data_IF_601184427711
#
_entry.id   IF_601184427711
#
_cell.length_a   1.000
_cell.length_b   1.000
_cell.length_c   1.000
_cell.angle_alpha   90.00
_cell.angle_beta   90.00
_cell.angle_gamma   90.00
#
_symmetry.space_group_name_H-M   'P 1'
#
loop_
_entity.id
_entity.type
_entity.pdbx_description
1 polymer ?
#
# COMPACT_ATOMS: atom_id res chain seq x y z
N UNK A 1 21.44 -2.05 -13.91
CA UNK A 1 19.72 -1.27 -13.75
C UNK A 1 19.62 -1.53 -12.09
N UNK A 2 19.35 -0.29 -12.03
CA UNK A 2 18.63 -0.21 -10.93
C UNK A 2 16.90 -0.11 -10.74
N UNK A 3 16.80 -0.72 -9.40
CA UNK A 3 15.15 -1.38 -9.38
C UNK A 3 14.47 0.31 -9.40
N UNK A 4 13.13 -0.14 -9.74
CA UNK A 4 12.14 0.53 -9.18
C UNK A 4 11.38 0.09 -7.79
N UNK A 5 11.56 1.14 -6.83
CA UNK A 5 11.17 1.23 -5.66
C UNK A 5 9.74 1.48 -5.17
N UNK A 6 9.16 1.23 -4.69
CA UNK A 6 7.28 0.75 -4.89
C UNK A 6 7.22 2.59 -4.20
N UNK A 7 6.62 3.07 -4.92
CA UNK A 7 5.92 4.71 -4.29
C UNK A 7 5.38 4.35 -2.99
N UNK A 8 5.51 5.22 -1.96
CA UNK A 8 5.11 5.19 -0.43
C UNK A 8 4.91 6.57 0.08
N UNK A 9 3.65 6.53 0.59
CA UNK A 9 3.22 7.12 1.67
C UNK A 9 3.45 7.36 3.15
N UNK A 10 3.46 8.18 3.39
CA UNK A 10 3.90 8.70 4.55
C UNK A 10 2.43 9.82 4.62
N UNK A 11 1.60 9.20 5.22
CA UNK A 11 0.05 9.98 5.52
C UNK A 11 0.15 10.68 6.88
N UNK A 12 0.00 11.74 6.77
CA UNK A 12 -0.35 12.62 8.46
C UNK A 12 -1.79 12.38 8.91
N UNK A 13 -2.05 11.73 9.38
CA UNK A 13 -3.20 11.78 10.53
C UNK A 13 -3.77 12.98 10.93
N UNK A 14 -5.57 13.21 10.46
CA UNK A 14 -6.37 14.02 10.79
C UNK A 14 -5.39 15.83 10.92
N UNK A 15 -5.15 16.16 10.08
CA UNK A 15 -4.63 17.37 10.01
C UNK A 15 -5.34 18.42 9.62
N UNK A 16 -6.68 18.53 10.45
CA UNK A 16 -7.89 19.34 10.04
C UNK A 16 -7.78 21.23 9.92
N UNK A 17 -6.20 21.45 9.81
CA UNK A 17 -6.22 22.91 10.05
C UNK A 17 -4.74 23.15 8.93
N UNK A 18 -4.53 24.38 8.30
CA UNK A 18 -3.17 24.50 8.07
C UNK A 18 -2.37 24.61 8.36
N UNK A 19 -2.19 24.88 9.82
CA UNK A 19 -0.60 24.90 11.19
C UNK A 19 -0.44 23.62 11.03
N UNK A 20 -1.69 22.43 11.43
CA UNK A 20 -1.58 20.56 11.61
C UNK A 20 -0.78 20.31 9.87
N UNK A 21 -1.38 21.00 9.45
CA UNK A 21 -1.10 20.21 7.44
C UNK A 21 0.28 21.07 7.32
N UNK A 22 0.80 22.05 7.50
CA UNK A 22 2.14 22.12 7.86
C UNK A 22 3.33 21.59 8.89
N UNK A 23 3.21 21.28 9.87
CA UNK A 23 3.26 20.15 10.85
C UNK A 23 3.76 19.24 10.23
N UNK A 24 2.83 18.43 9.59
CA UNK A 24 3.03 17.48 9.19
C UNK A 24 4.46 17.06 7.98
N UNK A 25 4.06 18.53 7.15
CA UNK A 25 4.79 18.23 5.64
C UNK A 25 6.20 18.98 6.38
N UNK A 26 6.67 19.24 7.20
CA UNK A 26 7.59 20.12 7.47
C UNK A 26 8.54 18.75 8.14
N UNK A 27 8.03 17.32 8.88
CA UNK A 27 8.33 16.25 9.17
C UNK A 27 8.44 15.42 8.53
N UNK A 28 8.12 15.61 7.10
CA UNK A 28 8.64 15.16 5.57
C UNK A 28 7.16 14.31 5.59
N UNK A 29 6.12 14.14 5.91
CA UNK A 29 4.99 13.70 5.58
C UNK A 29 4.46 14.16 4.12
N UNK A 30 4.52 13.04 3.13
CA UNK A 30 4.12 13.23 1.83
C UNK A 30 2.49 12.79 1.05
N UNK A 31 2.04 13.09 2.20
CA UNK A 31 0.70 12.81 1.94
C UNK A 31 -0.10 13.32 3.11
N UNK A 32 -1.88 13.61 3.18
CA UNK A 32 -2.35 14.35 4.39
C UNK A 32 -4.10 13.50 4.36
N UNK A 33 -4.11 13.30 5.10
CA UNK A 33 -5.42 12.45 5.65
C UNK A 33 -6.66 13.65 6.82
N UNK A 34 -7.00 14.76 5.99
CA UNK A 34 -7.85 15.66 7.08
C UNK A 34 -9.41 15.19 6.61
N UNK A 35 -9.74 14.95 7.90
CA UNK A 35 -11.44 14.76 7.64
C UNK A 35 -12.31 15.49 8.18
N UNK A 36 -13.50 14.95 6.75
CA UNK A 36 -15.12 16.25 6.35
C UNK A 36 -16.30 15.90 6.79
N UNK A 37 -16.87 16.81 7.18
CA UNK A 37 -17.76 16.99 7.73
C UNK A 37 -18.84 17.37 6.93
N UNK A 38 -20.21 17.54 6.56
CA UNK A 38 -21.37 18.25 5.84
C UNK A 38 -21.86 18.83 6.81
N UNK A 39 -22.22 20.14 7.14
CA UNK A 39 -22.90 21.11 7.46
C UNK A 39 -24.17 22.16 7.32
N UNK A 40 -25.20 22.39 6.65
CA UNK A 40 -25.68 23.25 6.39
C UNK A 40 -25.18 24.61 5.08
N UNK A 41 -25.21 23.13 4.12
CA UNK A 41 -24.70 23.49 2.58
C UNK A 41 -23.01 23.74 2.29
N UNK A 42 -22.23 23.40 3.74
CA UNK A 42 -21.14 23.25 3.62
C UNK A 42 -20.19 22.40 3.91
N UNK A 43 -18.93 22.15 3.42
CA UNK A 43 -17.66 21.68 4.16
C UNK A 43 -17.05 21.85 5.20
N UNK A 44 -17.02 21.55 6.29
CA UNK A 44 -15.60 21.43 6.92
C UNK A 44 -15.13 20.34 7.49
N UNK A 45 -13.41 21.07 7.73
CA UNK A 45 -12.43 19.99 7.94
C UNK A 45 -12.34 19.75 9.77
N UNK A 46 -13.08 18.72 9.72
CA UNK A 46 -12.91 18.10 11.34
C UNK A 46 -13.35 16.86 11.67
N UNK A 47 -13.14 16.06 12.48
CA UNK A 47 -13.18 14.89 13.04
C UNK A 47 -14.63 14.02 13.20
N UNK A 48 -15.72 15.02 13.77
CA UNK A 48 -17.18 15.08 14.05
C UNK A 48 -17.79 16.29 14.07
N UNK A 49 -18.84 16.15 14.09
CA UNK A 49 -20.29 16.55 13.78
C UNK A 49 -20.27 18.11 15.30
N UNK A 50 -20.18 18.96 15.14
CA UNK A 50 -20.04 20.07 16.09
C UNK A 50 -21.47 21.06 16.01
N UNK A 51 -21.28 21.09 17.37
CA UNK A 51 -22.85 22.66 17.95
C UNK A 51 -22.77 23.19 16.99
N UNK A 52 -21.53 24.19 16.79
CA UNK A 52 -21.11 24.87 16.10
C UNK A 52 -19.59 25.19 15.38
N UNK A 53 -19.69 25.58 13.98
CA UNK A 53 -18.92 26.07 13.33
C UNK A 53 -18.40 26.85 12.78
N UNK A 54 -18.43 27.66 13.84
CA UNK A 54 -18.01 29.29 14.03
C UNK A 54 -16.26 29.27 13.35
N UNK A 55 -15.21 28.52 14.40
CA UNK A 55 -14.28 28.52 14.16
C UNK A 55 -13.48 27.19 13.75
N UNK A 56 -14.25 26.60 13.01
CA UNK A 56 -14.24 25.25 12.38
C UNK A 56 -13.70 25.80 10.97
N UNK A 57 -12.40 25.11 10.61
CA UNK A 57 -11.80 25.31 8.59
C UNK A 57 -13.25 25.25 8.04
N UNK A 58 -13.29 25.65 6.73
CA UNK A 58 -14.15 24.82 5.68
C UNK A 58 -13.07 24.62 4.70
N UNK A 59 -13.53 23.79 4.02
CA UNK A 59 -12.62 22.94 2.48
C UNK A 59 -11.95 24.17 1.84
N UNK A 60 -12.75 25.26 2.01
CA UNK A 60 -11.93 25.94 1.21
C UNK A 60 -11.03 26.80 1.87
N UNK A 61 -10.90 27.05 3.25
CA UNK A 61 -10.36 27.42 3.56
C UNK A 61 -9.01 26.96 4.30
N UNK A 62 -9.11 25.75 4.46
CA UNK A 62 -8.01 24.80 4.33
C UNK A 62 -7.35 24.49 2.83
N UNK A 63 -7.87 24.27 2.51
CA UNK A 63 -7.07 24.42 0.97
C UNK A 63 -6.57 25.65 0.43
N UNK A 64 -7.27 26.90 0.70
CA UNK A 64 -5.97 28.17 0.69
C UNK A 64 -4.80 27.99 1.47
N UNK A 65 -4.97 28.07 2.23
CA UNK A 65 -3.73 27.44 3.75
C UNK A 65 -2.94 26.38 2.95
N UNK A 66 -3.03 25.10 2.32
CA UNK A 66 -2.26 24.46 1.47
C UNK A 66 -2.02 25.12 0.55
N UNK A 67 -2.54 25.77 -0.59
CA UNK A 67 -1.91 26.46 -1.33
C UNK A 67 -1.10 27.58 -1.21
N UNK A 68 -1.11 28.16 0.08
CA UNK A 68 -0.31 29.10 0.18
C UNK A 68 1.16 28.59 0.89
N UNK A 69 1.53 27.39 1.18
CA UNK A 69 2.08 26.32 2.03
C UNK A 69 2.94 26.09 0.64
N UNK A 70 2.36 25.44 0.02
CA UNK A 70 3.00 24.66 -1.40
C UNK A 70 3.70 26.22 -2.24
N UNK A 71 2.75 27.37 -2.43
CA UNK A 71 3.71 28.45 -2.95
C UNK A 71 4.92 29.15 -2.32
N UNK A 72 4.93 28.62 -0.72
CA UNK A 72 5.96 29.29 0.01
C UNK A 72 7.10 28.07 0.33
N UNK A 73 7.07 27.00 0.06
CA UNK A 73 7.84 26.05 0.22
C UNK A 73 7.84 24.67 -0.51
N UNK A 74 8.98 24.16 -1.32
CA UNK A 74 8.84 23.14 -1.74
C UNK A 74 8.62 21.80 -0.74
N UNK A 75 7.26 21.69 -0.05
CA UNK A 75 6.99 20.54 0.11
C UNK A 75 6.37 19.34 -0.58
N UNK A 76 6.86 18.28 -0.59
CA UNK A 76 6.43 17.02 -1.10
C UNK A 76 4.85 16.51 -0.76
N UNK A 77 4.06 16.94 -1.46
CA UNK A 77 2.53 16.67 -0.93
C UNK A 77 2.19 16.20 -2.56
N UNK A 78 2.01 14.64 -2.17
CA UNK A 78 1.49 13.60 -3.39
C UNK A 78 0.41 13.33 -3.35
N UNK A 79 -0.45 13.46 -1.87
CA UNK A 79 -1.64 12.56 -1.72
C UNK A 79 -2.44 13.15 -0.86
N UNK A 80 -3.36 13.32 -0.76
CA UNK A 80 -4.90 13.79 -0.25
C UNK A 80 -6.07 12.92 0.02
N UNK A 81 -6.69 12.49 1.30
CA UNK A 81 -6.57 11.63 1.54
C UNK A 81 -8.58 11.98 2.29
N UNK A 82 -9.20 12.51 2.05
CA UNK A 82 -10.24 12.88 2.27
C UNK A 82 -11.52 11.49 3.22
N UNK A 83 -10.94 12.09 4.63
CA UNK A 83 -11.87 11.08 5.14
C UNK A 83 -13.24 11.74 6.14
N UNK A 84 -14.44 11.32 4.88
CA UNK A 84 -15.64 11.86 5.41
C UNK A 84 -16.25 10.88 6.38
N UNK A 85 -16.83 11.92 7.64
CA UNK A 85 -17.44 11.48 8.47
C UNK A 85 -19.38 10.99 8.66
N UNK A 86 -19.63 11.71 7.66
CA UNK A 86 -21.44 11.46 7.72
C UNK A 86 -21.28 11.25 5.84
N UNK A 87 -22.68 11.16 5.19
CA UNK A 87 -22.83 10.97 4.00
C UNK A 87 -24.44 11.15 3.85
N UNK A 88 -24.39 12.11 4.54
CA UNK A 88 -25.64 13.12 3.87
C UNK A 88 -25.94 13.52 3.29
N UNK A 89 -24.75 13.92 1.90
CA UNK A 89 -24.75 14.79 0.90
C UNK A 89 -24.21 14.36 -0.41
N UNK A 90 -24.20 14.67 -1.59
CA UNK A 90 -23.85 13.74 -2.98
C UNK A 90 -22.36 13.86 -3.05
N UNK A 91 -21.46 12.81 -2.98
CA UNK A 91 -20.26 13.05 -3.00
C UNK A 91 -19.53 13.67 -4.24
N UNK A 92 -20.21 13.76 -5.21
CA UNK A 92 -19.61 14.75 -6.50
C UNK A 92 -19.68 15.90 -6.18
N UNK A 93 -20.42 16.44 -5.24
CA UNK A 93 -20.30 17.94 -4.52
C UNK A 93 -18.73 18.39 -3.88
N UNK A 94 -18.68 17.63 -3.26
CA UNK A 94 -17.60 17.43 -2.23
C UNK A 94 -16.58 17.50 -3.59
N UNK A 95 -16.24 16.35 -4.49
CA UNK A 95 -15.30 16.33 -4.75
C UNK A 95 -14.91 17.82 -5.90
N UNK A 96 -16.46 18.11 -6.53
CA UNK A 96 -15.98 19.22 -7.35
C UNK A 96 -16.06 20.17 -6.40
N UNK A 97 -16.28 20.27 -5.58
CA UNK A 97 -15.54 21.72 -4.55
C UNK A 97 -14.32 21.50 -4.33
N UNK A 98 -13.82 20.50 -3.83
CA UNK A 98 -12.13 20.60 -4.01
C UNK A 98 -11.67 20.56 -4.99
N UNK A 99 -11.62 20.06 -6.26
CA UNK A 99 -11.04 20.20 -7.55
C UNK A 99 -11.04 21.33 -7.58
N UNK A 100 -12.26 22.47 -7.94
CA UNK A 100 -12.51 23.57 -8.33
C UNK A 100 -11.56 24.61 -7.16
N UNK A 101 -11.89 24.48 -5.92
CA UNK A 101 -10.91 24.91 -5.22
C UNK A 101 -9.66 25.13 -5.78
N UNK A 102 -9.03 24.06 -5.78
CA UNK A 102 -7.28 23.42 -4.92
C UNK A 102 -7.06 23.56 -7.08
N UNK A 103 -7.67 24.12 -7.89
CA UNK A 103 -7.19 24.15 -9.46
C UNK A 103 -5.69 24.76 -9.54
N UNK A 104 -4.84 24.17 -10.51
CA UNK A 104 -3.30 24.54 -10.62
C UNK A 104 -2.89 23.41 -9.64
N UNK A 105 -3.52 22.37 -8.52
CA UNK A 105 -2.74 21.19 -8.12
C UNK A 105 -3.48 19.88 -8.68
N UNK A 106 -3.24 20.02 -9.93
CA UNK A 106 -3.50 18.61 -10.80
C UNK A 106 -2.63 17.22 -10.71
N UNK A 107 -1.74 18.08 -10.17
CA UNK A 107 -0.61 16.69 -9.60
C UNK A 107 -0.70 15.86 -9.03
N UNK A 108 -1.35 16.72 -7.76
CA UNK A 108 -1.31 15.66 -6.67
C UNK A 108 -3.23 14.94 -6.51
N UNK A 109 -2.58 13.44 -5.99
CA UNK A 109 -3.62 12.48 -6.19
C UNK A 109 -4.72 12.78 -5.05
N UNK A 110 -5.61 12.60 -5.06
CA UNK A 110 -6.93 12.51 -4.52
C UNK A 110 -7.59 11.19 -4.11
N UNK A 111 -8.13 11.22 -2.79
CA UNK A 111 -9.01 9.76 -2.28
C UNK A 111 -9.99 10.21 -1.42
N UNK A 112 -11.34 9.70 -1.49
CA UNK A 112 -12.52 10.28 -0.57
C UNK A 112 -12.99 9.03 -0.29
N UNK A 113 -12.72 8.73 1.37
CA UNK A 113 -13.14 7.70 1.50
C UNK A 113 -14.25 7.66 2.65
N UNK A 114 -14.80 6.98 3.54
CA UNK A 114 -15.37 6.21 4.23
C UNK A 114 -15.08 5.36 4.95
N UNK A 115 -15.36 5.26 6.84
CA UNK A 115 -15.03 4.00 7.52
C UNK A 115 -16.30 2.80 7.27
N UNK A 116 -17.33 3.09 6.54
CA UNK A 116 -18.43 1.61 6.56
C UNK A 116 -19.51 2.38 6.09
N UNK A 117 -19.16 3.13 4.37
CA UNK A 117 -20.35 3.33 3.90
C UNK A 117 -19.92 3.26 1.97
N UNK A 118 -19.46 1.93 1.94
CA UNK A 118 -19.39 1.80 0.33
C UNK A 118 -20.12 2.03 -0.57
N UNK A 119 -21.22 2.13 -0.46
CA UNK A 119 -22.38 2.73 -0.95
C UNK A 119 -22.48 4.10 -1.45
N UNK A 120 -22.70 4.97 -0.29
CA UNK A 120 -21.58 6.21 -0.82
C UNK A 120 -21.11 6.66 -1.30
N UNK A 121 -19.74 6.06 -1.35
CA UNK A 121 -18.47 6.77 -1.88
C UNK A 121 -18.80 6.55 -3.71
N UNK A 122 -19.24 4.74 -3.45
CA UNK A 122 -19.80 4.54 -4.95
C UNK A 122 -20.29 5.11 -5.92
N UNK A 123 -21.14 6.38 -5.47
CA UNK A 123 -21.77 7.48 -6.48
C UNK A 123 -20.94 8.23 -7.14
N UNK A 124 -19.75 8.26 -6.74
CA UNK A 124 -18.84 8.87 -7.43
C UNK A 124 -18.91 8.33 -9.10
N UNK A 125 -19.10 9.79 -9.81
CA UNK A 125 -18.87 9.32 -11.57
C UNK A 125 -17.64 9.29 -12.32
N UNK A 126 -16.78 9.40 -11.76
CA UNK A 126 -15.21 9.51 -12.29
C UNK A 126 -14.77 10.45 -13.09
N UNK A 127 -15.18 11.56 -12.92
CA UNK A 127 -15.06 12.83 -13.58
C UNK A 127 -13.56 13.32 -13.68
N UNK A 128 -12.66 12.52 -13.11
CA UNK A 128 -11.35 13.18 -12.88
C UNK A 128 -10.22 11.86 -12.68
N UNK A 129 -9.54 11.92 -13.69
CA UNK A 129 -8.11 10.58 -13.75
C UNK A 129 -7.23 10.80 -12.27
N UNK A 130 -7.26 11.20 -11.42
CA UNK A 130 -6.43 11.70 -10.30
C UNK A 130 -7.39 11.68 -9.24
N UNK A 131 -8.13 11.02 -9.34
CA UNK A 131 -9.58 10.86 -8.07
C UNK A 131 -9.61 9.24 -8.02
N UNK A 132 -9.69 8.93 -6.73
CA UNK A 132 -10.44 7.63 -6.28
C UNK A 132 -11.39 7.76 -5.11
N UNK A 133 -11.90 6.67 -5.09
CA UNK A 133 -12.29 6.39 -3.59
C UNK A 133 -12.42 5.06 -2.67
N UNK A 134 -12.99 4.98 -1.57
CA UNK A 134 -12.80 3.81 -0.62
C UNK A 134 -13.24 4.28 0.42
N UNK A 135 -12.75 2.90 1.46
CA UNK A 135 -12.87 2.71 2.61
C UNK A 135 -11.67 3.27 3.43
N UNK A 136 -12.54 3.83 4.88
CA UNK A 136 -10.99 4.05 5.62
C UNK A 136 -11.46 2.55 7.33
N UNK A 137 -12.56 2.30 6.66
CA UNK A 137 -12.65 0.85 7.98
C UNK A 137 -13.06 -0.05 7.42
N UNK A 138 -13.45 -1.42 7.70
CA UNK A 138 -14.89 -1.82 6.60
C UNK A 138 -14.96 -3.43 7.55
N UNK A 139 -15.99 -3.22 7.41
CA UNK A 139 -17.42 -4.61 8.52
C UNK A 139 -17.28 -5.49 6.82
N UNK A 140 -17.17 -5.67 6.15
CA UNK A 140 -16.79 -6.11 5.05
C UNK A 140 -15.72 -6.88 5.12
N UNK A 141 -15.10 -8.30 3.91
CA UNK A 141 -14.21 -8.92 3.37
C UNK A 141 -13.42 -7.96 2.23
N UNK A 142 -12.36 -7.43 2.04
CA UNK A 142 -11.47 -6.61 1.02
C UNK A 142 -12.09 -7.69 0.00
N UNK A 143 -12.08 -8.72 -0.57
CA UNK A 143 -12.91 -9.67 -1.55
C UNK A 143 -14.27 -9.11 -1.89
N UNK A 144 -15.19 -8.84 -1.17
CA UNK A 144 -16.46 -8.86 -1.37
C UNK A 144 -16.77 -7.11 -1.70
N UNK A 145 -15.62 -6.32 -0.74
CA UNK A 145 -15.60 -4.75 -1.40
C UNK A 145 -14.98 -4.70 -2.74
N UNK A 146 -13.77 -5.00 -3.17
CA UNK A 146 -13.79 -4.85 -4.35
C UNK A 146 -14.64 -5.43 -5.47
N UNK A 147 -15.64 -6.80 -5.02
CA UNK A 147 -16.53 -6.81 -5.84
C UNK A 147 -17.62 -5.84 -5.99
N UNK A 148 -18.21 -5.01 -4.56
CA UNK A 148 -18.76 -3.98 -4.46
C UNK A 148 -18.48 -2.62 -5.84
N UNK A 149 -17.49 -2.54 -5.55
CA UNK A 149 -16.40 -1.59 -6.39
C UNK A 149 -16.38 -1.47 -7.70
N UNK A 150 -16.16 -3.01 -8.59
CA UNK A 150 -16.36 -3.22 -9.73
C UNK A 150 -18.06 -3.42 -10.05
N UNK A 151 -18.79 -3.62 -9.65
CA UNK A 151 -20.05 -4.04 -9.65
C UNK A 151 -20.91 -2.46 -10.44
N UNK A 152 -20.39 -1.38 -9.26
CA UNK A 152 -20.52 0.00 -9.48
C UNK A 152 -19.72 1.23 -10.44
N UNK A 153 -18.84 -0.09 -11.21
CA UNK A 153 -17.90 0.75 -12.21
C UNK A 153 -17.34 1.78 -11.88
N UNK A 154 -16.49 1.29 -10.31
CA UNK A 154 -15.62 2.13 -9.94
C UNK A 154 -14.20 1.42 -10.31
N UNK A 155 -13.34 2.19 -10.87
CA UNK A 155 -11.90 1.17 -11.06
C UNK A 155 -10.61 2.08 -10.11
N UNK A 156 -11.09 3.35 -9.97
CA UNK A 156 -9.62 4.07 -8.92
C UNK A 156 -10.34 3.65 -7.33
N UNK A 157 -10.57 2.31 -7.13
CA UNK A 157 -10.73 2.54 -5.61
C UNK A 157 -9.38 1.80 -4.57
N UNK A 158 -9.58 2.33 -3.19
CA UNK A 158 -8.36 2.00 -2.03
C UNK A 158 -8.92 0.55 -1.03
N UNK A 159 -8.08 0.31 -0.02
CA UNK A 159 -8.23 0.21 1.25
C UNK A 159 -7.77 1.02 2.18
N UNK A 160 -8.27 1.36 3.29
CA UNK A 160 -7.82 1.64 4.67
C UNK A 160 -8.57 0.79 5.71
N UNK A 161 -7.90 0.23 6.33
CA UNK A 161 -8.15 -0.22 7.50
C UNK A 161 -7.17 0.22 8.91
N UNK A 162 -7.79 0.04 10.04
CA UNK A 162 -6.78 0.48 11.21
C UNK A 162 -7.68 -0.28 12.36
N UNK A 163 -6.14 0.12 13.26
CA UNK A 163 -6.38 -0.04 14.80
C UNK A 163 -6.04 1.33 15.69
N UNK A 164 -7.08 1.19 16.38
CA UNK A 164 -6.80 2.19 17.76
C UNK A 164 -6.02 1.33 18.49
N UNK A 165 -4.65 2.38 18.28
CA UNK A 165 -3.26 2.01 19.08
C UNK A 165 -3.73 1.15 20.57
N UNK A 166 -4.48 0.93 21.38
CA UNK A 166 -4.28 0.58 22.62
C UNK A 166 -5.43 -1.45 22.03
N UNK A 167 -6.01 -1.36 20.98
CA UNK A 167 -6.51 -2.83 20.51
C UNK A 167 -5.39 -3.72 19.90
N UNK A 168 -5.56 -5.08 19.80
CA UNK A 168 -5.36 -5.70 19.37
C UNK A 168 -6.63 -6.41 18.48
N UNK A 169 -6.44 -6.05 16.96
CA UNK A 169 -7.70 -6.58 16.08
C UNK A 169 -6.52 -7.93 14.99
N UNK A 170 -6.35 -8.96 15.38
CA UNK A 170 -5.61 -9.66 14.32
C UNK A 170 -6.54 -9.46 12.76
N UNK A 171 -7.71 -9.61 12.82
CA UNK A 171 -8.48 -9.54 11.49
C UNK A 171 -7.84 -8.43 10.49
N UNK A 172 -7.31 -7.44 11.46
CA UNK A 172 -6.90 -6.55 10.20
C UNK A 172 -5.46 -6.64 9.71
N UNK A 173 -4.87 -6.57 10.35
CA UNK A 173 -3.84 -7.30 9.22
C UNK A 173 -4.14 -8.06 8.23
N UNK A 174 -4.65 -9.62 8.56
CA UNK A 174 -5.33 -10.10 7.80
C UNK A 174 -6.03 -9.82 6.39
N UNK A 175 -7.13 -8.88 6.84
CA UNK A 175 -8.06 -7.97 5.63
C UNK A 175 -6.78 -6.93 4.43
N UNK A 176 -5.95 -6.30 5.52
CA UNK A 176 -4.49 -5.43 4.94
C UNK A 176 -4.22 -6.62 3.72
N UNK A 177 -3.63 -7.66 3.84
CA UNK A 177 -3.07 -8.59 3.03
C UNK A 177 -3.53 -9.21 1.96
N UNK A 178 -4.93 -9.64 2.42
CA UNK A 178 -6.29 -9.66 1.04
C UNK A 178 -6.51 -8.50 0.12
N UNK A 179 -6.13 -7.61 0.75
CA UNK A 179 -6.52 -6.18 -0.29
C UNK A 179 -5.50 -6.18 -0.86
N UNK A 180 -3.70 -6.41 -0.34
CA UNK A 180 -2.47 -6.21 -0.72
C UNK A 180 -2.85 -7.35 -2.13
N UNK A 181 -3.23 -8.53 -1.90
CA UNK A 181 -3.26 -9.60 -2.88
C UNK A 181 -4.25 -9.42 -3.80
N UNK A 182 -5.23 -8.89 -3.53
CA UNK A 182 -6.24 -8.05 -5.00
C UNK A 182 -5.83 -7.26 -5.47
N UNK A 183 -4.74 -6.49 -4.88
CA UNK A 183 -3.85 -4.90 -6.11
C UNK A 183 -3.01 -5.69 -6.47
N UNK A 184 -2.28 -7.06 -6.05
CA UNK A 184 -1.39 -7.67 -6.40
C UNK A 184 -1.86 -8.36 -8.11
N UNK A 185 -3.06 -9.26 -7.50
CA UNK A 185 -3.20 -9.79 -8.60
C UNK A 185 -4.39 -9.15 -9.71
N UNK A 186 -4.89 -8.47 -9.75
CA UNK A 186 -5.83 -7.62 -10.51
C UNK A 186 -5.34 -6.22 -10.67
N UNK A 187 -4.83 -6.32 -11.70
CA UNK A 187 -4.16 -4.61 -12.72
C UNK A 187 -5.06 -3.36 -12.86
N UNK A 188 -6.54 -4.17 -13.14
CA UNK A 188 -7.63 -3.14 -13.57
C UNK A 188 -8.12 -2.94 -12.43
N UNK A 189 -8.77 -4.17 -11.94
CA UNK A 189 -10.06 -4.19 -10.90
C UNK A 189 -9.65 -5.01 -9.23
N UNK A 190 -8.41 -4.63 -9.16
CA UNK A 190 -7.90 -4.27 -7.32
C UNK A 190 -7.72 -2.90 -6.87
N UNK A 191 -7.42 -2.83 -5.65
CA UNK A 191 -7.10 -1.85 -5.06
C UNK A 191 -5.80 -1.32 -5.72
N UNK A 192 -5.98 0.41 -5.55
CA UNK A 192 -4.84 0.96 -5.88
C UNK A 192 -3.52 1.53 -5.00
N UNK A 193 -4.53 1.55 -3.46
CA UNK A 193 -3.32 2.11 -2.44
C UNK A 193 -4.37 1.24 -1.25
N UNK A 194 -2.99 0.50 -0.46
CA UNK A 194 -3.23 0.08 0.40
C UNK A 194 -3.08 0.39 1.67
N UNK A 195 -3.70 0.83 2.81
CA UNK A 195 -2.53 1.39 3.85
C UNK A 195 -3.26 0.77 5.07
N UNK A 196 -2.36 0.91 6.11
CA UNK A 196 -2.84 0.68 7.55
C UNK A 196 -3.11 2.19 8.34
N UNK A 197 -4.13 2.43 9.55
CA UNK A 197 -3.98 3.68 9.97
C UNK A 197 -4.23 3.05 11.90
N UNK A 198 -4.15 3.84 12.87
CA UNK A 198 -2.99 4.73 12.73
C UNK A 198 -1.56 4.04 13.85
N UNK A 199 -0.61 3.85 13.15
CA UNK A 199 0.60 3.24 13.81
C UNK A 199 1.59 4.23 14.11
N UNK A 200 1.88 3.97 15.80
CA UNK A 200 2.91 4.95 16.53
C UNK A 200 4.35 3.63 16.31
N UNK A 201 4.07 2.49 16.64
CA UNK A 201 4.73 1.78 16.94
C UNK A 201 5.72 1.21 16.02
N UNK A 202 7.63 1.59 15.76
CA UNK A 202 7.99 0.84 14.67
C UNK A 202 8.01 -0.83 14.91
N UNK A 203 7.54 -1.41 15.41
CA UNK A 203 7.41 -2.99 15.17
C UNK A 203 6.05 -3.31 14.08
N UNK A 204 5.14 -2.14 14.59
CA UNK A 204 3.80 -2.30 13.93
C UNK A 204 4.07 -1.85 12.47
N UNK A 205 4.72 -0.75 12.21
CA UNK A 205 5.00 -0.48 11.12
C UNK A 205 6.13 -1.08 10.45
N UNK A 206 6.64 -2.23 10.82
CA UNK A 206 7.86 -2.64 9.90
C UNK A 206 6.71 -3.80 9.69
N UNK A 207 5.83 -4.42 10.35
CA UNK A 207 4.99 -5.52 10.30
C UNK A 207 4.09 -5.18 8.50
N UNK A 208 3.95 -3.70 8.93
CA UNK A 208 3.08 -3.35 7.17
C UNK A 208 4.21 -3.43 6.48
N UNK A 209 5.24 -2.86 6.26
CA UNK A 209 6.26 -3.03 5.25
C UNK A 209 6.83 -3.82 4.97
N UNK A 210 7.04 -5.09 5.86
CA UNK A 210 7.16 -6.09 5.05
C UNK A 210 6.09 -7.20 4.61
N UNK A 211 4.83 -6.40 4.59
CA UNK A 211 3.65 -6.60 3.53
C UNK A 211 3.31 -6.13 2.30
N UNK A 212 4.59 -5.02 2.10
CA UNK A 212 4.61 -4.06 0.41
C UNK A 212 3.18 -3.14 0.51
N UNK A 213 2.67 -2.96 1.67
CA UNK A 213 1.91 -1.59 1.69
C UNK A 213 2.24 -0.06 1.48
N UNK A 214 0.89 1.02 0.53
CA UNK A 214 1.23 1.81 0.08
C UNK A 214 1.42 3.14 0.48
N UNK A 215 1.19 2.80 1.63
CA UNK A 215 1.19 4.02 2.51
C UNK A 215 0.92 3.66 4.08
N UNK A 216 1.16 4.44 4.86
CA UNK A 216 0.70 4.17 6.53
C UNK A 216 0.53 5.89 7.21
N UNK A 217 -1.13 5.45 7.54
CA UNK A 217 -0.92 6.63 8.55
C UNK A 217 -0.27 7.18 10.09
N UNK A 218 -0.20 8.01 10.22
CA UNK A 218 0.94 8.16 11.49
C UNK A 218 0.49 9.31 12.14
N UNK A 219 0.19 9.71 13.32
CA UNK A 219 -0.03 10.53 13.96
C UNK A 219 1.65 11.50 13.94
N UNK A 220 1.44 12.98 13.89
CA UNK A 220 2.78 13.65 14.07
C UNK A 220 3.88 12.90 14.78
N UNK A 221 4.05 12.61 15.76
CA UNK A 221 5.37 12.26 16.73
C UNK A 221 6.03 10.86 16.06
N UNK A 222 5.19 10.13 15.27
CA UNK A 222 5.33 8.89 14.57
C UNK A 222 5.79 9.13 13.67
N UNK A 223 5.66 10.34 12.59
CA UNK A 223 6.48 10.74 11.06
C UNK A 223 7.60 10.08 11.08
N UNK A 224 8.62 10.95 12.06
CA UNK A 224 10.14 10.76 11.95
C UNK A 224 10.17 9.56 12.33
N UNK A 225 9.93 8.46 13.13
CA UNK A 225 10.00 7.17 12.66
C UNK A 225 10.12 6.04 11.78
N UNK A 226 9.12 6.78 11.57
CA UNK A 226 8.35 6.27 10.21
C UNK A 226 9.51 5.82 8.88
N UNK A 227 9.75 7.62 8.58
CA UNK A 227 11.06 8.01 8.05
C UNK A 227 12.08 7.09 7.82
N UNK A 228 12.51 7.38 9.02
CA UNK A 228 13.92 6.82 9.53
C UNK A 228 13.70 5.07 9.03
N UNK A 229 12.69 4.38 9.68
CA UNK A 229 12.63 3.02 9.03
C UNK A 229 12.99 3.14 7.34
N UNK A 230 12.22 3.73 6.63
CA UNK A 230 12.42 3.76 5.48
C UNK A 230 13.38 3.85 4.52
N UNK A 231 14.26 4.18 5.14
CA UNK A 231 15.60 5.13 4.55
C UNK A 231 16.95 4.29 4.94
N UNK A 232 15.87 3.18 6.58
CA UNK A 232 17.11 2.32 6.36
C UNK A 232 17.10 1.14 5.70
N UNK A 233 18.71 0.34 5.93
CA UNK A 233 18.19 -1.33 4.67
C UNK A 233 17.44 -1.96 6.11
N UNK A 234 16.41 -2.86 5.22
CA UNK A 234 16.42 -3.62 4.03
C UNK A 234 15.37 -2.14 3.18
N UNK A 235 14.52 -1.40 3.99
CA UNK A 235 13.37 -1.19 3.24
C UNK A 235 13.57 0.42 2.33
N UNK A 236 14.97 0.65 2.27
CA UNK A 236 15.58 1.70 1.39
C UNK A 236 15.77 0.97 0.00
N UNK A 237 15.54 0.13 -0.20
CA UNK A 237 15.61 -0.84 -1.54
C UNK A 237 14.60 -0.96 -1.67
N UNK A 238 13.45 -0.91 -0.84
CA UNK A 238 11.75 -1.38 -1.65
C UNK A 238 10.89 -0.14 -1.68
N UNK A 239 11.19 0.72 -1.18
CA UNK A 239 10.48 1.63 -1.10
C UNK A 239 11.00 3.02 -1.21
N UNK A 240 10.22 4.45 -1.94
CA UNK A 240 10.65 5.53 -2.07
C UNK A 240 9.62 6.17 -1.87
N UNK A 241 9.75 7.68 -1.16
CA UNK A 241 8.29 8.54 -1.23
C UNK A 241 7.65 8.63 -2.39
N UNK A 242 6.42 8.73 -2.48
CA UNK A 242 5.34 8.85 -3.37
C UNK A 242 5.95 10.55 -3.83
N UNK A 243 6.13 11.37 -4.87
CA UNK A 243 6.70 12.65 -5.45
C UNK A 243 5.20 12.83 -5.82
N UNK A 244 4.84 14.33 -5.67
CA UNK A 244 3.89 15.31 -6.13
C UNK A 244 3.67 14.70 -7.57
N UNK A 245 2.82 14.53 -8.44
CA UNK A 245 2.62 14.83 -9.98
C UNK A 245 2.55 12.33 -9.78
N UNK A 246 3.15 11.63 -8.98
CA UNK A 246 2.72 10.33 -8.75
C UNK A 246 1.25 10.35 -9.09
N UNK A 247 0.64 9.62 -9.87
CA UNK A 247 -0.80 9.12 -9.39
C UNK A 247 -1.02 7.52 -10.11
N UNK A 248 -1.50 7.36 -8.38
CA UNK A 248 -1.70 5.63 -7.96
C UNK A 248 -2.77 4.73 -8.85
N UNK A 249 -3.88 5.74 -9.84
CA UNK A 249 -4.72 5.37 -10.10
C UNK A 249 -4.03 4.96 -12.06
N UNK A 250 -3.15 5.25 -12.23
CA UNK A 250 -2.70 5.31 -14.08
C UNK A 250 -2.34 3.46 -13.98
N UNK A 251 -2.72 3.36 -15.03
CA UNK A 251 -2.43 1.79 -15.37
C UNK A 251 -1.18 1.55 -15.62
N UNK A 252 -0.50 0.73 -14.50
CA UNK A 252 0.58 0.81 -14.81
C UNK A 252 1.66 -0.16 -15.93
N UNK A 253 2.04 0.20 -17.29
CA UNK A 253 2.43 -0.57 -18.41
C UNK A 253 3.86 -1.58 -17.70
N UNK A 254 4.54 -1.19 -16.31
CA UNK A 254 5.09 -2.25 -16.20
C UNK A 254 4.88 -3.25 -15.87
N UNK A 255 5.87 -4.67 -16.29
CA UNK A 255 5.45 -5.88 -15.93
C UNK A 255 5.63 -6.23 -14.43
N UNK A 256 4.19 -7.37 -14.26
CA UNK A 256 4.44 -7.54 -12.56
C UNK A 256 4.39 -9.15 -13.00
N UNK A 257 5.13 -9.60 -12.33
CA UNK A 257 5.52 -10.84 -11.61
C UNK A 257 5.03 -11.47 -10.40
N UNK A 258 3.64 -12.22 -10.47
CA UNK A 258 2.88 -12.25 -8.81
C UNK A 258 3.64 -13.97 -8.64
N UNK A 259 4.68 -13.86 -7.80
CA UNK A 259 5.21 -14.93 -7.08
C UNK A 259 4.25 -15.18 -5.81
N UNK A 260 3.34 -16.06 -5.34
CA UNK A 260 2.61 -17.47 -4.70
C UNK A 260 3.76 -17.90 -3.67
N UNK A 261 4.01 -18.12 -2.68
CA UNK A 261 5.02 -18.54 -1.92
C UNK A 261 4.43 -19.48 -1.16
N UNK A 262 4.41 -20.89 -0.92
CA UNK A 262 4.40 -21.68 0.05
C UNK A 262 5.63 -21.80 0.74
N UNK A 263 5.50 -22.08 1.95
CA UNK A 263 6.51 -22.78 3.28
C UNK A 263 6.08 -23.67 3.79
N UNK A 264 6.93 -24.90 4.22
CA UNK A 264 6.74 -26.17 4.09
C UNK A 264 6.11 -26.22 5.08
N UNK A 265 5.00 -26.75 5.76
CA UNK A 265 3.99 -27.19 6.99
C UNK A 265 5.13 -27.81 7.70
N UNK A 266 6.41 -27.94 8.28
CA UNK A 266 7.21 -28.65 8.75
C UNK A 266 8.08 -27.64 9.89
N UNK A 267 8.33 -28.22 11.59
CA UNK A 267 8.97 -27.35 11.99
C UNK A 267 9.82 -26.81 11.52
N UNK A 268 10.25 -25.42 12.40
CA UNK A 268 11.43 -24.14 12.26
C UNK A 268 11.05 -23.68 10.78
N UNK A 269 9.95 -24.27 9.88
CA UNK A 269 10.41 -24.31 8.28
C UNK A 269 10.25 -22.52 7.84
N UNK A 270 9.47 -21.58 8.57
CA UNK A 270 9.17 -20.25 8.81
C UNK A 270 10.42 -19.62 9.00
N UNK A 271 10.60 -18.35 8.57
CA UNK A 271 12.21 -17.44 8.38
C UNK A 271 11.78 -16.05 9.05
N UNK A 272 12.69 -15.83 9.72
CA UNK A 272 13.15 -14.41 10.09
C UNK A 272 14.05 -13.77 9.02
N UNK A 273 14.25 -14.18 8.07
CA UNK A 273 15.80 -14.01 7.50
C UNK A 273 15.51 -12.51 6.55
N UNK A 274 15.95 -12.03 5.60
CA UNK A 274 16.01 -10.92 4.27
C UNK A 274 15.81 -12.12 3.37
N UNK A 275 15.44 -11.83 2.82
CA UNK A 275 15.14 -12.51 1.67
C UNK A 275 15.54 -11.66 0.16
N UNK A 276 16.18 -12.23 -0.96
CA UNK A 276 16.17 -11.71 -1.96
C UNK A 276 15.47 -12.75 -3.06
N UNK A 277 14.68 -12.02 -4.46
CA UNK A 277 14.51 -13.24 -4.96
C UNK A 277 14.97 -12.75 -6.62
N UNK A 278 15.52 -13.50 -7.57
CA UNK A 278 15.63 -12.63 -8.81
C UNK A 278 14.83 -14.03 -9.57
N UNK A 279 14.28 -13.42 -10.72
CA UNK A 279 13.73 -14.19 -11.62
C UNK A 279 14.52 -13.64 -12.91
N UNK A 280 14.77 -14.43 -13.50
CA UNK A 280 15.47 -14.20 -14.97
C UNK A 280 15.00 -15.09 -15.99
N UNK A 281 15.32 -13.70 -16.95
CA UNK A 281 14.05 -14.73 -17.99
C UNK A 281 14.98 -14.49 -19.32
N UNK A 282 14.75 -14.88 -20.41
CA UNK A 282 14.94 -14.81 -21.86
C UNK A 282 15.97 -13.30 -22.46
N UNK A 283 14.84 -12.64 -21.83
CA UNK A 283 15.39 -10.88 -21.91
C UNK A 283 16.27 -10.22 -20.95
N UNK A 284 16.12 -10.84 -19.89
CA UNK A 284 16.93 -10.08 -18.91
C UNK A 284 16.79 -11.09 -17.58
N UNK A 285 17.51 -9.51 -16.55
CA UNK A 285 16.80 -10.51 -14.97
C UNK A 285 15.65 -9.36 -14.28
N UNK A 286 15.15 -9.50 -13.29
CA UNK A 286 14.44 -8.92 -12.15
C UNK A 286 14.74 -9.21 -11.12
N UNK A 287 15.54 -8.34 -10.37
CA UNK A 287 15.87 -8.75 -8.57
C UNK A 287 15.21 -7.80 -7.79
N UNK A 288 14.64 -8.86 -6.89
CA UNK A 288 14.07 -7.78 -5.60
C UNK A 288 14.41 -8.30 -4.51
N UNK A 289 14.84 -7.42 -3.41
CA UNK A 289 15.39 -7.72 -2.03
C UNK A 289 14.06 -7.61 -1.52
N UNK A 290 12.94 -8.29 -0.80
CA UNK A 290 12.11 -7.77 0.33
C UNK A 290 13.00 -7.58 1.72
N UNK A 291 12.33 -6.20 2.08
CA UNK A 291 12.63 -6.04 3.57
C UNK A 291 11.91 -7.02 4.34
N UNK A 292 12.29 -7.86 4.32
CA UNK A 292 11.57 -9.38 5.95
C UNK A 292 11.87 -8.80 7.10
N UNK A 293 11.62 -8.12 8.21
CA UNK A 293 11.87 -8.45 9.26
C UNK A 293 11.40 -9.35 10.44
N UNK A 294 12.08 -10.26 11.49
CA UNK A 294 11.88 -11.31 11.96
C UNK A 294 10.68 -10.97 12.84
N UNK A 295 10.18 -9.36 13.11
CA UNK A 295 8.90 -9.43 13.63
C UNK A 295 7.17 -9.10 13.44
N UNK A 296 7.31 -9.08 12.06
CA UNK A 296 6.30 -9.53 11.24
C UNK A 296 5.84 -11.04 11.12
N UNK A 297 5.27 -11.35 12.38
CA UNK A 297 4.36 -12.50 12.24
C UNK A 297 3.30 -12.70 11.33
N UNK A 298 3.18 -14.23 10.77
CA UNK A 298 2.00 -14.38 9.55
C UNK A 298 2.55 -14.18 8.00
N UNK A 299 3.97 -13.87 7.74
CA UNK A 299 5.07 -14.05 6.65
C UNK A 299 5.84 -14.88 6.45
N UNK A 300 5.51 -15.99 5.77
CA UNK A 300 6.68 -16.78 5.50
C UNK A 300 7.05 -18.00 6.49
N UNK A 301 5.97 -17.61 7.25
CA UNK A 301 5.97 -18.49 8.43
C UNK A 301 5.42 -19.94 8.10
N UNK A 302 5.39 -21.08 9.08
CA UNK A 302 5.17 -22.54 8.87
C UNK A 302 4.29 -22.67 8.15
N UNK A 303 3.62 -23.67 7.10
CA UNK A 303 2.22 -24.10 6.51
C UNK A 303 1.56 -22.78 5.41
N UNK A 304 2.72 -21.44 5.59
CA UNK A 304 1.90 -20.33 5.30
C UNK A 304 1.58 -19.94 3.74
N UNK A 305 1.05 -19.41 2.73
CA UNK A 305 1.04 -18.54 1.94
C UNK A 305 1.18 -17.15 1.71
N UNK A 306 2.78 -17.04 1.11
CA UNK A 306 3.14 -15.52 0.94
C UNK A 306 2.76 -14.74 -0.66
N UNK A 307 2.04 -14.01 -0.59
CA UNK A 307 2.11 -13.27 -1.88
C UNK A 307 3.20 -11.91 -2.27
N UNK A 308 3.61 -11.38 -3.23
CA UNK A 308 4.55 -10.71 -3.34
C UNK A 308 4.72 -10.48 -5.09
N UNK A 309 4.44 -8.89 -5.56
CA UNK A 309 4.61 -8.52 -6.66
C UNK A 309 6.44 -8.22 -6.72
N UNK A 310 6.98 -8.66 -7.61
CA UNK A 310 7.83 -8.27 -8.51
C UNK A 310 7.92 -7.53 -9.59
N UNK A 311 7.51 -5.73 -9.27
CA UNK A 311 7.33 -4.89 -10.73
C UNK A 311 8.63 -4.21 -11.66
N UNK A 312 8.94 -4.57 -12.95
CA UNK A 312 9.76 -4.53 -13.36
C UNK A 312 10.39 -4.68 -14.65
N UNK A 313 11.58 -4.59 -15.46
CA UNK A 313 11.86 -5.16 -16.95
C UNK A 313 10.82 -6.03 -17.35
N UNK A 314 10.37 -6.12 -18.56
CA UNK A 314 10.10 -7.58 -19.49
C UNK A 314 11.38 -8.29 -19.48
N UNK A 315 10.93 -9.33 -18.67
CA UNK A 315 12.31 -10.16 -19.01
C UNK A 315 12.37 -11.58 -19.61
N UNK A 316 11.21 -11.86 -20.64
CA UNK A 316 10.94 -12.58 -21.54
C UNK A 316 10.08 -13.77 -20.97
N UNK A 317 10.34 -15.30 -20.97
CA UNK A 317 9.83 -15.72 -20.77
C UNK A 317 11.02 -16.65 -19.49
N UNK A 318 10.41 -16.87 -18.08
CA UNK A 318 11.05 -16.70 -17.33
C UNK A 318 12.12 -18.59 -17.19
N UNK A 319 12.67 -18.26 -17.41
CA UNK A 319 13.72 -19.70 -17.23
C UNK A 319 14.49 -19.90 -15.47
N UNK A 320 14.23 -19.20 -14.60
CA UNK A 320 14.81 -19.85 -13.44
C UNK A 320 14.11 -18.53 -12.29
N UNK A 321 14.24 -18.92 -11.04
CA UNK A 321 14.28 -18.27 -10.00
C UNK A 321 15.16 -18.43 -8.89
N UNK A 322 15.96 -17.39 -8.51
CA UNK A 322 17.06 -17.59 -7.38
C UNK A 322 16.42 -16.43 -5.87
N UNK A 323 17.05 -17.43 -4.77
CA UNK A 323 16.23 -17.40 -3.47
C UNK A 323 17.77 -17.19 -2.75
N UNK A 324 17.46 -15.57 -2.05
CA UNK A 324 19.33 -15.68 -1.31
C UNK A 324 18.42 -14.83 0.02
N UNK A 325 19.16 -16.10 1.60
CA UNK A 325 18.99 -15.46 2.41
C UNK A 325 20.29 -14.25 2.99
N UNK A 326 19.85 -13.09 2.73
CA UNK A 326 21.01 -12.35 2.85
C UNK A 326 20.63 -11.80 4.56
N UNK A 327 20.34 -12.21 5.84
CA UNK A 327 20.48 -12.10 7.05
C UNK A 327 20.96 -13.23 7.67
N UNK A 328 21.40 -13.55 9.01
CA UNK A 328 21.40 -14.71 9.78
C UNK A 328 21.31 -14.60 11.05
N UNK A 329 21.11 -15.92 12.00
CA UNK A 329 21.16 -15.29 12.91
C UNK A 329 19.67 -16.94 13.47
N UNK A 330 19.42 -17.10 14.96
CA UNK A 330 18.02 -17.70 15.26
C UNK A 330 17.04 -17.46 14.17
N UNK A 331 16.23 -18.31 13.95
CA UNK A 331 15.15 -18.42 12.73
C UNK A 331 15.55 -18.15 11.78
N UNK A 332 16.88 -17.74 11.21
CA UNK A 332 16.93 -17.45 9.61
C UNK A 332 16.87 -18.43 8.70
N UNK A 333 16.93 -19.39 9.50
CA UNK A 333 17.02 -20.44 8.06
C UNK A 333 15.50 -20.54 7.46
N UNK A 334 15.13 -20.94 6.05
CA UNK A 334 13.91 -21.05 5.78
C UNK A 334 13.45 -22.23 4.43
N UNK A 335 12.63 -22.97 4.77
CA UNK A 335 12.42 -24.29 4.18
C UNK A 335 11.08 -23.64 3.65
N UNK A 336 11.14 -23.31 2.28
CA UNK A 336 10.19 -23.07 0.83
C UNK A 336 9.78 -24.67 0.53
N UNK A 337 8.28 -24.50 0.23
CA UNK A 337 7.87 -26.21 -0.36
C UNK A 337 7.94 -25.88 -1.79
N UNK A 338 7.48 -24.25 -2.48
CA UNK A 338 6.64 -24.41 -4.16
C UNK A 338 6.69 -22.72 -4.10
N UNK A 339 7.26 -21.87 -5.08
CA UNK A 339 7.07 -20.82 -5.82
C UNK A 339 6.34 -20.78 -7.15
N UNK A 340 5.08 -20.16 -7.22
CA UNK A 340 4.37 -20.29 -8.54
C UNK A 340 5.20 -18.73 -8.84
N UNK A 341 5.20 -18.41 -9.63
CA UNK A 341 5.11 -17.16 -10.60
C UNK A 341 4.63 -16.77 -11.96
N UNK A 342 3.64 -15.76 -11.57
CA UNK A 342 2.50 -15.52 -12.79
C UNK A 342 3.36 -14.19 -13.52
N UNK A 343 3.26 -14.43 -14.29
CA UNK A 343 3.58 -12.63 -15.44
C UNK A 343 2.24 -12.35 -15.92
N UNK A 344 1.78 -11.57 -15.13
CA UNK A 344 0.44 -10.89 -15.17
C UNK A 344 0.43 -9.83 -16.58
N UNK A 345 1.30 -9.83 -17.45
CA UNK A 345 1.39 -9.55 -18.81
C UNK A 345 0.83 -10.48 -19.83
N UNK A 346 1.75 -11.81 -19.36
CA UNK A 346 1.47 -12.85 -20.66
C UNK A 346 0.55 -14.12 -20.41
N UNK A 347 -0.44 -13.64 -19.03
CA UNK A 347 -0.87 -14.56 -18.42
C UNK A 347 -0.18 -16.00 -18.14
N UNK A 348 1.11 -16.03 -18.06
CA UNK A 348 2.28 -17.56 -17.75
C UNK A 348 2.26 -17.77 -16.51
N UNK A 349 2.33 -18.97 -15.85
CA UNK A 349 2.59 -19.24 -14.77
C UNK A 349 3.55 -20.19 -14.83
N UNK A 350 4.27 -19.78 -14.04
CA UNK A 350 5.80 -21.04 -13.74
C UNK A 350 5.86 -21.41 -12.34
N UNK A 351 6.34 -22.69 -11.98
CA UNK A 351 6.15 -23.48 -10.62
C UNK A 351 7.84 -23.79 -10.49
N UNK A 352 8.25 -23.57 -9.35
CA UNK A 352 9.71 -23.55 -8.59
C UNK A 352 9.51 -24.46 -7.21
N UNK A 353 9.79 -25.94 -7.27
CA UNK A 353 9.85 -27.00 -6.35
C UNK A 353 11.22 -27.14 -5.68
N UNK A 354 10.61 -26.93 -4.50
CA UNK A 354 11.87 -27.18 -3.35
C UNK A 354 11.85 -28.38 -2.98
N UNK A 355 10.98 -29.42 -3.08
CA UNK A 355 10.86 -30.49 -2.67
C UNK A 355 12.23 -31.64 -2.55
N UNK A 356 12.78 -31.64 -2.97
CA UNK A 356 14.27 -32.60 -3.25
C UNK A 356 15.23 -32.17 -2.19
N UNK A 357 15.28 -32.93 -1.05
CA UNK A 357 16.59 -32.84 0.31
C UNK A 357 16.45 -31.88 1.05
N UNK A 358 15.54 -31.42 1.96
CA UNK A 358 15.11 -30.31 2.54
C UNK A 358 16.05 -28.89 2.43
N UNK A 359 16.16 -28.61 1.32
CA UNK A 359 16.72 -27.75 0.89
C UNK A 359 16.89 -26.14 1.84
N UNK A 360 17.20 -26.09 3.16
CA UNK A 360 16.98 -24.73 3.78
C UNK A 360 18.38 -23.61 3.45
N UNK A 361 16.92 -22.94 2.88
CA UNK A 361 17.81 -21.46 2.63
C UNK A 361 18.31 -20.66 3.48
N UNK A 362 19.62 -20.61 3.72
CA UNK A 362 20.67 -19.90 4.68
C UNK A 362 21.82 -18.83 3.73
N UNK A 363 21.91 -17.57 4.61
CA UNK A 363 23.22 -16.60 4.21
C UNK A 363 24.36 -17.81 4.10
N UNK A 364 24.42 -18.61 5.00
CA UNK A 364 26.17 -19.19 4.73
C UNK A 364 25.82 -20.43 3.86
N UNK A 365 24.76 -20.56 3.55
CA UNK A 365 24.52 -22.26 1.63
C UNK A 365 24.55 -21.22 0.46
N UNK A 366 24.11 -19.45 0.87
CA UNK A 366 24.28 -18.70 -0.88
C UNK A 366 22.99 -18.79 -1.08
N UNK A 367 23.18 -18.44 -2.47
CA UNK A 367 21.69 -18.37 -3.31
C UNK A 367 21.49 -19.58 -3.82
N UNK A 368 19.94 -19.86 -3.80
CA UNK A 368 19.34 -21.49 -4.28
C UNK A 368 19.04 -21.32 -5.48
N UNK A 369 19.31 -21.66 -7.06
CA UNK A 369 18.40 -21.45 -8.28
C UNK A 369 17.83 -22.94 -8.66
N UNK A 370 16.58 -22.88 -8.65
CA UNK A 370 15.49 -23.59 -9.06
C UNK A 370 15.30 -22.93 -11.33
N UNK A 371 15.02 -23.94 -11.66
CA UNK A 371 14.78 -24.06 -13.29
C UNK A 371 13.06 -23.69 -13.51
N UNK A 372 12.24 -23.20 -14.56
CA UNK A 372 11.38 -22.88 -14.24
C UNK A 372 10.85 -24.09 -14.94
N UNK A 373 9.67 -24.30 -14.21
CA UNK A 373 8.85 -25.33 -14.90
C UNK A 373 7.08 -24.42 -15.75
N UNK A 374 7.23 -24.70 -16.35
CA UNK A 374 5.73 -23.97 -17.11
C UNK A 374 4.58 -24.63 -16.43
N UNK A 375 3.64 -24.01 -16.03
CA UNK A 375 2.41 -24.67 -16.20
C UNK A 375 1.39 -25.12 -17.49
N UNK A 376 1.42 -25.89 -17.54
CA UNK A 376 0.46 -26.10 -18.74
C UNK A 376 -1.17 -25.47 -18.38
N UNK A 377 -1.97 -24.51 -19.09
CA UNK A 377 -3.13 -24.23 -19.07
C UNK A 377 -3.79 -25.01 -19.58
N UNK A 378 -4.57 -26.52 -18.97
CA UNK A 378 -5.43 -27.32 -19.43
C UNK A 378 -6.45 -27.00 -19.70
#
# INVERSE_FOLDING_TARGET
MERQRRQFYIIGHNPNTGEQAKDFLEKGANALAPDIVYDQGKFYVTHSTQSSYKDIPTVEVYLQALRELLATQQYNLALLIWDIKVTNFDINLLINTVKTTFSGHENIAMVFTHANDCGFVCRYNGSYDNVGIGVDESNITPDELAKIFISNRQNNFIYGDGIITLLNKPQIFKNAREALHQRDANKEGGFKIVYPWVLARPVAMQKYLNSYVDGIIVDLEAVDHLKSIIYQSPYTHAFQLAQSGHNPFLVSTIPIYLLNIKTKDEPFAGTDAWLSFTLKGTSGKLLHRLPFHANAKDIFERGSTTYLTLEGLDIGEIESLTVEALSDGLGSGWLPENISVECKTSGRIYDFDFKDDDEWITKKGGPVMKLAKPRDLS
#
